data_IF_200985141720
#
_entry.id   IF_200985141720
#
_cell.length_a   1.000
_cell.length_b   1.000
_cell.length_c   1.000
_cell.angle_alpha   90.00
_cell.angle_beta   90.00
_cell.angle_gamma   90.00
#
_symmetry.space_group_name_H-M   'P 1'
#
loop_
_entity.id
_entity.type
_entity.pdbx_description
1 polymer ?
#
# COMPACT_ATOMS: atom_id res chain seq x y z
N UNK A 1 20.16 10.01 -40.25
CA UNK A 1 20.55 9.49 -39.12
C UNK A 1 19.80 8.19 -39.13
N UNK A 2 19.77 7.41 -38.54
CA UNK A 2 18.71 6.08 -37.73
C UNK A 2 17.38 6.48 -37.26
N UNK A 3 16.30 5.75 -37.49
CA UNK A 3 15.09 5.79 -36.95
C UNK A 3 15.34 5.59 -35.37
N UNK A 4 14.75 6.24 -34.84
CA UNK A 4 14.79 5.99 -33.35
C UNK A 4 13.51 5.64 -32.70
N UNK A 5 13.63 4.73 -31.48
CA UNK A 5 12.41 4.00 -30.96
C UNK A 5 12.48 4.06 -29.83
N UNK A 6 11.58 4.27 -29.39
CA UNK A 6 10.93 4.54 -27.59
C UNK A 6 10.00 3.65 -26.86
N UNK A 7 10.33 3.04 -26.39
CA UNK A 7 9.36 1.67 -25.51
C UNK A 7 8.77 1.95 -24.62
N UNK A 8 7.23 2.69 -24.58
CA UNK A 8 6.50 2.93 -23.64
C UNK A 8 5.70 1.85 -23.29
N UNK A 9 4.71 1.83 -22.07
CA UNK A 9 3.98 0.88 -21.68
C UNK A 9 2.58 1.20 -22.21
N UNK A 10 2.25 2.09 -22.86
CA UNK A 10 0.67 2.34 -23.52
C UNK A 10 1.03 2.03 -25.14
N UNK A 11 2.12 2.28 -25.52
CA UNK A 11 2.93 2.06 -27.20
C UNK A 11 4.19 2.32 -27.39
N UNK A 12 4.95 1.20 -28.85
CA UNK A 12 6.39 1.88 -29.29
C UNK A 12 5.71 3.07 -30.06
N UNK A 13 6.98 4.19 -29.62
CA UNK A 13 6.69 5.50 -30.36
C UNK A 13 7.97 5.71 -31.43
N UNK A 14 8.51 5.78 -32.55
CA UNK A 14 8.94 6.06 -33.98
C UNK A 14 9.42 7.35 -34.03
N UNK A 15 10.61 7.57 -34.02
CA UNK A 15 10.95 9.22 -34.69
C UNK A 15 11.81 8.58 -35.62
N UNK A 16 11.43 9.81 -37.18
CA UNK A 16 11.38 9.10 -37.97
C UNK A 16 12.33 10.29 -38.95
N UNK A 17 13.64 10.40 -39.38
CA UNK A 17 13.80 11.54 -40.06
C UNK A 17 13.85 11.88 -41.52
N UNK A 18 12.84 13.10 -41.70
CA UNK A 18 12.93 13.20 -43.22
C UNK A 18 13.45 14.00 -43.91
N UNK A 19 14.32 14.57 -43.70
CA UNK A 19 15.55 15.66 -43.84
C UNK A 19 16.86 15.23 -43.71
N UNK A 20 18.00 15.58 -44.62
CA UNK A 20 19.28 15.64 -44.35
C UNK A 20 20.05 16.89 -43.50
N UNK A 21 18.66 17.86 -43.36
CA UNK A 21 18.95 18.97 -42.89
C UNK A 21 19.30 18.51 -41.30
N UNK A 22 19.98 19.26 -40.52
CA UNK A 22 20.06 18.71 -38.66
C UNK A 22 18.97 19.38 -38.29
N UNK A 23 18.38 19.09 -36.96
CA UNK A 23 17.25 19.70 -36.22
C UNK A 23 18.21 20.73 -35.86
N UNK A 24 17.11 21.76 -36.06
CA UNK A 24 17.25 22.83 -35.07
C UNK A 24 17.90 22.40 -33.71
N UNK A 25 18.22 23.45 -32.84
CA UNK A 25 18.33 23.37 -31.53
C UNK A 25 17.00 23.45 -30.86
N UNK A 26 15.88 24.39 -31.28
CA UNK A 26 14.79 24.31 -30.37
C UNK A 26 14.06 22.51 -30.91
N UNK A 27 14.13 22.35 -31.98
CA UNK A 27 13.74 20.74 -32.46
C UNK A 27 13.60 20.12 -31.49
N UNK A 28 15.51 20.01 -30.96
CA UNK A 28 16.05 18.96 -30.62
C UNK A 28 15.93 18.99 -29.02
N UNK A 29 15.73 20.29 -28.55
CA UNK A 29 15.03 20.47 -26.97
C UNK A 29 13.74 19.98 -27.38
N UNK A 30 12.84 19.96 -28.23
CA UNK A 30 11.49 19.55 -28.13
C UNK A 30 11.42 18.00 -27.91
N UNK A 31 12.54 17.55 -29.05
CA UNK A 31 12.73 15.90 -28.59
C UNK A 31 13.17 15.59 -27.38
N UNK A 32 13.82 16.26 -26.43
CA UNK A 32 14.44 15.69 -25.40
C UNK A 32 13.12 15.74 -24.46
N UNK A 33 12.61 16.80 -24.30
CA UNK A 33 11.48 17.05 -23.76
C UNK A 33 10.22 15.58 -23.92
N UNK A 34 9.94 15.62 -25.08
CA UNK A 34 9.32 14.69 -25.47
C UNK A 34 9.67 13.18 -24.93
N UNK A 35 10.60 12.99 -25.00
CA UNK A 35 11.64 11.66 -24.36
C UNK A 35 11.37 11.78 -22.85
N UNK A 36 11.85 12.75 -22.07
CA UNK A 36 11.69 13.05 -20.94
C UNK A 36 9.78 12.56 -20.55
N UNK A 37 8.96 13.21 -21.06
CA UNK A 37 7.63 13.41 -20.44
C UNK A 37 7.36 11.57 -20.77
N UNK A 38 8.19 10.90 -21.74
CA UNK A 38 7.42 9.35 -21.91
C UNK A 38 8.23 8.42 -21.07
N UNK A 39 9.45 8.86 -20.71
CA UNK A 39 10.33 7.91 -20.18
C UNK A 39 9.48 8.31 -18.02
N UNK A 40 8.94 9.30 -17.85
CA UNK A 40 7.93 9.62 -16.68
C UNK A 40 6.78 9.12 -16.82
N UNK A 41 6.41 8.97 -17.67
CA UNK A 41 4.93 8.55 -17.90
C UNK A 41 4.84 6.88 -17.43
N UNK A 42 6.32 6.58 -18.26
CA UNK A 42 6.40 5.31 -18.36
C UNK A 42 6.25 4.44 -16.42
N UNK A 43 7.54 5.60 -15.87
CA UNK A 43 7.95 5.33 -15.13
C UNK A 43 6.36 5.09 -13.65
N UNK A 44 5.72 6.10 -13.85
CA UNK A 44 4.33 6.27 -13.31
C UNK A 44 3.24 5.16 -13.38
N UNK A 45 3.10 4.64 -14.48
CA UNK A 45 2.75 3.60 -14.85
C UNK A 45 2.96 2.43 -14.28
N UNK A 46 3.97 2.22 -14.27
CA UNK A 46 5.03 0.96 -13.06
C UNK A 46 4.81 0.55 -11.71
N UNK A 47 4.34 1.98 -11.19
CA UNK A 47 4.42 2.37 -9.79
C UNK A 47 3.01 1.92 -9.79
N UNK A 48 2.01 2.86 -10.24
CA UNK A 48 0.48 2.47 -10.29
C UNK A 48 0.34 0.91 -10.49
N UNK A 49 1.01 0.75 -11.01
CA UNK A 49 0.69 -1.02 -11.77
C UNK A 49 0.90 -1.65 -10.74
N UNK A 50 2.43 -1.52 -9.95
CA UNK A 50 2.66 -2.71 -9.07
C UNK A 50 1.97 -1.82 -7.47
N UNK A 51 1.64 -0.91 -7.44
CA UNK A 51 0.16 -0.50 -6.28
C UNK A 51 -1.21 -1.12 -6.29
N UNK A 52 -1.46 -1.02 -7.86
CA UNK A 52 -2.73 -2.08 -7.61
C UNK A 52 -2.54 -3.14 -7.49
N UNK A 53 -1.57 -4.09 -8.03
CA UNK A 53 -1.08 -5.32 -7.85
C UNK A 53 -1.36 -5.79 -6.11
N UNK A 54 -0.52 -4.70 -6.02
CA UNK A 54 -0.10 -4.89 -4.45
C UNK A 54 -1.75 -5.31 -3.62
N UNK A 55 -2.48 -3.76 -3.53
CA UNK A 55 -3.91 -3.71 -2.82
C UNK A 55 -4.64 -5.15 -3.15
N UNK A 56 -4.65 -5.13 -4.67
CA UNK A 56 -5.74 -6.49 -5.13
C UNK A 56 -5.54 -7.83 -5.06
N UNK A 57 -3.76 -7.81 -4.59
CA UNK A 57 -3.38 -9.46 -3.78
C UNK A 57 -3.13 -9.27 -2.60
N UNK A 58 -3.03 -8.71 -1.91
CA UNK A 58 -2.80 -8.56 -0.27
C UNK A 58 -4.18 -8.58 0.40
N UNK A 59 -5.68 -8.49 -0.27
CA UNK A 59 -6.57 -8.81 0.13
C UNK A 59 -6.76 -10.08 0.77
N UNK A 60 -5.73 -11.24 0.41
CA UNK A 60 -5.72 -12.70 0.80
C UNK A 60 -5.40 -13.15 1.89
N UNK A 61 -4.24 -12.08 1.84
CA UNK A 61 -3.21 -12.14 3.34
C UNK A 61 -3.70 -11.44 4.58
N UNK A 62 -4.56 -10.70 4.18
CA UNK A 62 -5.74 -9.56 5.14
C UNK A 62 -6.35 -11.31 5.20
N UNK A 63 -7.38 -11.62 4.85
CA UNK A 63 -7.63 -12.98 5.15
C UNK A 63 -7.32 -13.98 6.23
N UNK A 64 -6.24 -14.13 5.78
CA UNK A 64 -5.46 -15.67 6.18
C UNK A 64 -5.02 -14.62 7.76
N UNK A 65 -4.76 -13.49 8.05
CA UNK A 65 -4.57 -12.49 9.26
C UNK A 65 -5.90 -12.58 9.99
N UNK A 66 -6.71 -12.28 9.47
CA UNK A 66 -8.12 -12.41 9.85
C UNK A 66 -8.50 -13.90 10.88
N UNK A 67 -8.07 -14.84 10.18
CA UNK A 67 -8.33 -16.10 10.34
C UNK A 67 -7.77 -16.48 11.69
N UNK A 68 -6.28 -16.34 11.61
CA UNK A 68 -5.31 -16.36 12.97
C UNK A 68 -5.58 -14.81 13.40
N UNK A 69 -6.22 -14.17 13.80
CA UNK A 69 -7.15 -13.22 14.68
C UNK A 69 -8.31 -14.16 14.99
N UNK A 70 -8.62 -15.04 14.93
CA UNK A 70 -10.16 -15.02 15.47
C UNK A 70 -9.38 -16.56 15.81
N UNK A 71 -8.50 -17.22 15.53
CA UNK A 71 -8.01 -18.25 16.61
C UNK A 71 -7.13 -17.67 17.66
N UNK A 72 -6.69 -16.70 17.76
CA UNK A 72 -6.21 -16.08 19.11
C UNK A 72 -7.40 -15.36 19.72
N UNK A 73 -7.88 -14.16 19.24
CA UNK A 73 -9.71 -14.09 20.09
C UNK A 73 -9.99 -15.48 20.66
N UNK A 74 -10.15 -16.90 20.15
CA UNK A 74 -10.86 -17.88 20.42
C UNK A 74 -9.84 -18.54 21.61
N UNK A 75 -9.04 -18.33 21.78
CA UNK A 75 -8.19 -18.86 22.97
C UNK A 75 -8.32 -17.71 23.76
N UNK A 76 -8.07 -16.37 23.80
CA UNK A 76 -9.09 -15.45 24.79
C UNK A 76 -10.06 -15.62 25.73
N UNK A 77 -11.26 -15.75 24.82
CA UNK A 77 -11.93 -16.70 25.15
C UNK A 77 -12.37 -17.46 26.27
N UNK A 78 -11.69 -18.24 25.89
CA UNK A 78 -11.55 -19.45 26.93
C UNK A 78 -10.74 -19.87 28.20
N UNK A 79 -10.01 -18.31 28.10
CA UNK A 79 -9.43 -18.00 29.67
C UNK A 79 -10.47 -16.84 30.27
N UNK A 80 -11.06 -16.11 29.06
CA UNK A 80 -11.92 -15.57 30.11
C UNK A 80 -12.51 -15.35 31.22
N UNK A 81 -13.59 -16.92 31.73
CA UNK A 81 -13.81 -17.49 32.79
C UNK A 81 -12.87 -17.27 33.75
N UNK A 82 -11.27 -17.63 33.42
CA UNK A 82 -10.17 -17.30 34.55
C UNK A 82 -10.18 -15.75 34.57
N UNK A 83 -10.45 -14.48 33.92
CA UNK A 83 -10.12 -13.16 34.13
C UNK A 83 -11.18 -12.93 35.06
N UNK A 84 -12.31 -13.38 34.95
CA UNK A 84 -13.53 -13.00 36.30
C UNK A 84 -13.55 -13.55 37.65
N UNK A 85 -12.81 -15.20 37.44
CA UNK A 85 -12.58 -15.33 38.82
C UNK A 85 -11.74 -14.39 39.69
N UNK A 86 -10.24 -14.04 38.63
CA UNK A 86 -9.71 -13.62 39.43
C UNK A 86 -9.58 -12.08 39.63
N UNK A 87 -10.65 -11.94 39.32
CA UNK A 87 -11.00 -10.42 39.68
C UNK A 87 -12.03 -10.09 40.65
N UNK A 88 -13.43 -10.98 40.66
CA UNK A 88 -14.18 -11.20 41.62
C UNK A 88 -13.87 -12.33 42.42
N UNK A 89 -13.61 -13.28 42.87
CA UNK A 89 -13.45 -14.22 43.66
C UNK A 89 -12.65 -14.02 44.84
N UNK A 90 -13.28 -14.04 45.95
CA UNK A 90 -12.47 -14.24 47.14
C UNK A 90 -11.36 -15.24 47.12
N UNK A 91 -10.56 -14.49 48.05
CA UNK A 91 -9.55 -15.91 48.01
C UNK A 91 -9.17 -17.03 48.06
N UNK A 92 -8.81 -17.96 47.38
CA UNK A 92 -8.77 -19.50 47.71
C UNK A 92 -8.77 -19.78 48.97
N UNK A 93 -9.12 -20.63 49.55
CA UNK A 93 -9.37 -21.25 50.44
C UNK A 93 -8.21 -22.38 50.94
N UNK A 94 -7.17 -22.50 51.66
CA UNK A 94 -6.40 -23.79 51.95
C UNK A 94 -6.41 -24.87 51.57
N UNK A 95 -8.12 -25.33 51.72
CA UNK A 95 -8.57 -26.90 51.08
C UNK A 95 -8.87 -27.01 49.99
N UNK A 96 -8.71 -25.58 49.05
CA UNK A 96 -9.30 -25.65 47.58
C UNK A 96 -8.43 -26.38 46.41
N UNK A 97 -6.65 -26.28 47.49
CA UNK A 97 -5.18 -26.44 46.48
C UNK A 97 -5.05 -27.67 46.85
N UNK A 98 -5.50 -28.68 45.70
CA UNK A 98 -4.91 -29.81 45.89
C UNK A 98 -3.88 -29.87 44.24
N UNK A 99 -2.78 -29.57 45.02
CA UNK A 99 -1.53 -30.42 44.40
C UNK A 99 -1.22 -30.19 42.92
N UNK A 100 -1.75 -29.04 41.86
CA UNK A 100 -0.60 -28.34 41.46
C UNK A 100 -0.11 -27.00 41.77
N UNK A 101 0.56 -26.94 41.73
CA UNK A 101 1.04 -25.41 42.04
C UNK A 101 0.27 -24.38 41.39
N UNK A 102 -0.90 -23.18 41.79
CA UNK A 102 -1.56 -22.77 40.55
C UNK A 102 -0.57 -21.39 39.93
N UNK A 103 0.73 -21.59 40.21
CA UNK A 103 1.38 -21.18 39.59
C UNK A 103 1.49 -21.57 38.33
N UNK A 104 2.33 -23.09 38.23
CA UNK A 104 2.00 -24.18 37.09
C UNK A 104 0.64 -24.06 36.59
N UNK A 105 -0.33 -24.42 37.03
CA UNK A 105 -1.60 -24.49 36.40
C UNK A 105 -1.86 -23.49 35.25
N UNK A 106 -1.82 -22.00 35.80
CA UNK A 106 -1.86 -20.76 35.14
C UNK A 106 -1.04 -20.74 34.16
N UNK A 107 0.55 -20.83 33.87
CA UNK A 107 1.04 -21.24 32.97
C UNK A 107 0.60 -22.16 31.95
N UNK A 108 0.42 -23.39 32.30
CA UNK A 108 -0.19 -24.41 31.51
C UNK A 108 -1.60 -23.34 30.60
N UNK A 109 -2.47 -23.35 31.42
CA UNK A 109 -3.37 -22.82 30.82
C UNK A 109 -3.83 -21.19 29.81
N UNK A 110 -1.97 -20.57 30.20
CA UNK A 110 -2.10 -19.30 29.37
C UNK A 110 -0.85 -20.29 27.95
N UNK A 111 -0.62 -21.08 28.14
CA UNK A 111 0.59 -21.50 26.96
C UNK A 111 -0.39 -21.10 25.65
N UNK A 112 -1.48 -21.46 25.07
CA UNK A 112 -2.09 -21.89 24.20
C UNK A 112 -2.04 -20.50 23.57
N UNK A 113 -2.62 -19.87 24.01
CA UNK A 113 -3.18 -18.31 24.05
C UNK A 113 -1.52 -17.33 23.91
N UNK A 114 -0.45 -18.01 24.68
CA UNK A 114 0.78 -17.22 23.65
C UNK A 114 1.48 -17.48 23.03
N UNK A 115 0.69 -18.86 22.44
CA UNK A 115 1.61 -19.32 21.71
C UNK A 115 0.49 -18.51 20.02
N UNK A 116 -0.43 -18.41 20.43
CA UNK A 116 -1.35 -17.69 19.28
C UNK A 116 -0.66 -16.52 19.08
N UNK A 117 -0.73 -15.96 20.21
CA UNK A 117 -0.12 -14.41 20.29
C UNK A 117 1.30 -14.29 19.58
N UNK A 118 1.94 -15.46 20.32
CA UNK A 118 3.38 -15.12 19.05
C UNK A 118 3.27 -15.58 17.46
N UNK A 119 2.50 -15.88 17.15
CA UNK A 119 1.96 -16.08 15.72
C UNK A 119 1.38 -15.20 14.67
N UNK A 120 0.36 -14.81 15.40
CA UNK A 120 -0.15 -13.68 15.17
C UNK A 120 0.90 -11.82 15.14
N UNK A 121 1.41 -11.81 16.00
CA UNK A 121 2.43 -10.85 16.05
C UNK A 121 3.97 -11.13 14.89
N UNK A 122 3.93 -12.25 14.55
CA UNK A 122 5.03 -12.51 13.70
C UNK A 122 4.23 -12.26 12.07
N UNK A 123 2.90 -12.58 12.17
CA UNK A 123 2.52 -12.62 10.90
C UNK A 123 1.80 -11.01 10.46
N UNK A 124 1.25 -10.19 11.69
CA UNK A 124 0.89 -8.93 11.44
C UNK A 124 2.15 -8.28 11.29
N UNK A 125 2.99 -8.33 11.96
CA UNK A 125 4.03 -7.63 11.65
C UNK A 125 4.70 -7.20 10.58
N UNK A 126 5.68 -8.51 9.71
CA UNK A 126 5.42 -8.69 8.12
C UNK A 126 4.85 -8.22 7.23
N UNK A 127 3.56 -7.78 7.45
CA UNK A 127 2.34 -7.57 6.56
C UNK A 127 1.98 -6.01 6.52
N UNK A 128 2.59 -5.72 8.19
CA UNK A 128 2.32 -3.82 8.53
C UNK A 128 3.13 -3.08 7.75
N UNK A 129 4.49 -4.13 7.90
CA UNK A 129 5.69 -3.78 7.23
C UNK A 129 5.50 -2.99 5.48
N UNK A 130 4.48 -4.41 5.08
CA UNK A 130 4.77 -4.18 3.53
C UNK A 130 3.57 -3.18 2.98
N UNK A 131 2.13 -2.96 4.27
CA UNK A 131 1.26 -2.17 3.77
C UNK A 131 2.30 -0.87 4.20
N UNK A 132 3.22 -0.25 5.21
CA UNK A 132 3.37 0.80 5.38
C UNK A 132 4.52 0.99 4.05
N UNK A 133 5.27 0.25 3.52
CA UNK A 133 5.79 0.88 2.31
C UNK A 133 5.29 0.84 1.12
N UNK A 134 4.17 0.10 1.06
CA UNK A 134 2.80 0.72 0.17
C UNK A 134 1.99 1.59 -0.28
N UNK A 135 1.65 2.30 1.28
CA UNK A 135 0.97 3.63 1.65
C UNK A 135 2.14 4.94 1.75
N UNK A 136 3.37 4.48 1.58
CA UNK A 136 4.46 5.75 1.30
C UNK A 136 4.67 6.02 0.12
N UNK A 137 4.68 4.73 -0.87
CA UNK A 137 5.02 4.45 -2.13
C UNK A 137 3.59 5.50 -3.14
N UNK A 138 2.37 5.20 -2.27
CA UNK A 138 1.22 5.64 -2.60
C UNK A 138 0.87 6.93 -2.55
N UNK A 139 1.13 7.48 -1.46
CA UNK A 139 1.19 9.28 -1.47
C UNK A 139 2.07 9.96 -2.05
N UNK A 140 2.96 9.68 -2.71
CA UNK A 140 3.99 10.35 -3.82
C UNK A 140 3.03 10.33 -5.16
N UNK A 141 1.70 8.75 -5.35
CA UNK A 141 1.13 8.93 -6.74
C UNK A 141 0.91 10.14 -7.04
N UNK A 142 -0.26 10.93 -6.33
CA UNK A 142 -1.27 12.28 -6.81
C UNK A 142 0.21 13.22 -7.05
N UNK A 143 0.68 13.73 -6.36
CA UNK A 143 2.07 14.67 -6.55
C UNK A 143 2.53 14.52 -7.84
N UNK A 144 2.93 13.11 -7.94
CA UNK A 144 3.55 13.06 -9.39
C UNK A 144 2.41 12.73 -10.61
N UNK A 145 0.93 12.67 -10.69
CA UNK A 145 -0.03 13.18 -11.46
C UNK A 145 0.25 14.70 -12.12
N UNK A 146 0.39 14.96 -11.05
CA UNK A 146 0.08 16.87 -10.89
C UNK A 146 1.62 16.73 -11.42
N UNK A 147 2.62 16.42 -11.63
CA UNK A 147 3.53 17.21 -12.23
C UNK A 147 3.78 16.62 -13.73
N UNK A 148 3.11 15.54 -13.99
CA UNK A 148 3.00 14.78 -15.48
C UNK A 148 2.14 16.02 -16.10
N UNK A 149 1.12 15.59 -15.31
CA UNK A 149 0.16 16.84 -15.83
C UNK A 149 0.88 18.01 -16.47
N UNK A 150 1.10 18.89 -15.66
CA UNK A 150 1.66 20.42 -15.84
C UNK A 150 3.27 20.03 -17.05
N UNK A 151 4.18 18.82 -17.24
CA UNK A 151 4.89 18.59 -18.05
C UNK A 151 4.26 18.79 -19.39
N UNK A 152 3.32 17.94 -19.32
CA UNK A 152 2.49 18.09 -20.73
C UNK A 152 2.26 19.39 -21.00
N UNK A 153 1.31 20.09 -20.71
CA UNK A 153 0.99 21.11 -20.74
C UNK A 153 2.24 22.49 -21.24
N UNK A 154 2.61 22.34 -20.39
CA UNK A 154 4.18 22.77 -20.63
C UNK A 154 5.25 22.56 -22.26
N UNK A 155 4.71 21.40 -22.50
CA UNK A 155 5.69 21.04 -23.55
C UNK A 155 4.66 21.09 -24.65
N UNK A 156 2.98 20.86 -24.55
CA UNK A 156 2.30 20.98 -25.34
C UNK A 156 3.01 22.57 -26.02
N UNK A 157 2.28 23.37 -24.75
CA UNK A 157 2.20 24.71 -24.92
C UNK A 157 3.46 25.65 -25.69
N UNK A 158 4.92 25.14 -24.94
CA UNK A 158 6.29 26.01 -25.68
C UNK A 158 7.00 24.67 -26.24
N UNK A 159 6.52 24.19 -27.19
CA UNK A 159 7.64 23.16 -27.96
C UNK A 159 6.48 22.60 -29.29
N UNK A 160 5.38 21.74 -28.85
CA UNK A 160 4.62 20.59 -29.79
C UNK A 160 3.66 21.73 -30.58
N UNK A 161 3.53 22.78 -30.15
CA UNK A 161 1.91 23.36 -31.04
C UNK A 161 3.23 24.27 -32.06
N UNK A 162 4.34 24.71 -31.67
CA UNK A 162 5.10 25.45 -32.38
C UNK A 162 6.21 24.97 -33.14
N UNK A 163 6.54 23.89 -33.26
CA UNK A 163 7.61 22.80 -34.57
C UNK A 163 6.18 21.86 -35.36
N UNK A 164 5.09 21.95 -34.77
CA UNK A 164 4.27 20.99 -35.57
C UNK A 164 4.16 21.58 -36.90
N UNK A 165 4.35 21.15 -38.12
CA UNK A 165 4.19 21.60 -39.52
C UNK A 165 3.03 20.98 -39.92
N UNK A 166 2.65 19.31 -39.95
CA UNK A 166 0.95 18.35 -40.67
C UNK A 166 0.99 17.86 -39.01
N UNK A 167 -0.17 18.00 -38.50
CA UNK A 167 -0.57 17.04 -37.63
C UNK A 167 -1.14 15.94 -37.93
N UNK A 168 -1.36 15.59 -38.98
CA UNK A 168 -1.41 14.39 -39.71
C UNK A 168 -1.34 13.32 -39.89
N UNK A 169 0.30 13.94 -39.95
CA UNK A 169 1.51 13.06 -40.25
C UNK A 169 2.47 13.34 -39.07
N UNK A 170 2.10 13.92 -38.03
CA UNK A 170 2.93 14.53 -37.27
C UNK A 170 4.29 14.54 -37.48
N UNK A 171 4.60 15.52 -38.42
CA UNK A 171 5.66 16.10 -39.19
C UNK A 171 5.79 17.75 -38.78
N UNK A 172 7.58 17.59 -38.39
CA UNK A 172 7.77 18.75 -37.81
C UNK A 172 9.04 18.85 -39.15
N UNK A 173 9.79 20.01 -39.05
CA UNK A 173 10.81 20.38 -40.13
C UNK A 173 11.57 19.44 -40.42
N UNK A 174 12.56 18.98 -39.41
CA UNK A 174 13.06 18.23 -39.97
C UNK A 174 12.99 15.76 -39.52
N UNK A 175 11.94 15.81 -38.74
CA UNK A 175 11.15 14.70 -38.39
C UNK A 175 10.17 14.47 -38.57
N UNK A 176 9.26 13.14 -38.46
CA UNK A 176 8.09 12.55 -38.26
C UNK A 176 8.29 11.69 -36.61
N UNK A 177 7.26 12.28 -36.45
CA UNK A 177 7.06 11.84 -34.94
C UNK A 177 5.82 10.74 -34.97
N UNK A 178 6.02 9.73 -34.21
CA UNK A 178 4.57 8.79 -34.25
C UNK A 178 3.31 9.26 -34.71
N UNK A 179 2.47 8.67 -35.65
CA UNK A 179 1.14 9.39 -36.21
C UNK A 179 0.40 9.97 -35.56
N UNK A 180 0.26 10.09 -34.29
CA UNK A 180 -1.14 9.42 -33.39
C UNK A 180 -0.07 10.45 -32.20
N UNK A 181 -0.17 11.71 -31.85
CA UNK A 181 0.36 12.63 -30.37
C UNK A 181 -1.49 11.99 -30.19
N UNK A 182 -2.56 11.81 -30.43
CA UNK A 182 -3.76 12.14 -29.38
C UNK A 182 -3.48 10.65 -28.85
N UNK A 183 -3.28 9.81 -29.45
CA UNK A 183 -3.18 8.44 -29.17
C UNK A 183 -1.66 8.06 -27.92
N UNK A 184 -1.03 9.23 -27.71
CA UNK A 184 -0.15 9.74 -26.27
C UNK A 184 -0.82 9.89 -25.11
N UNK A 185 -1.72 11.08 -25.70
CA UNK A 185 -2.97 12.01 -24.80
C UNK A 185 -3.58 10.70 -24.23
N UNK A 186 -4.41 9.74 -24.95
CA UNK A 186 -5.36 9.23 -24.77
C UNK A 186 -4.54 8.36 -23.87
N UNK A 187 -3.27 7.49 -23.98
CA UNK A 187 -2.78 6.77 -23.52
C UNK A 187 -2.40 7.22 -21.92
N UNK A 188 -2.29 8.84 -21.78
CA UNK A 188 -2.03 9.86 -20.85
C UNK A 188 -2.94 9.14 -19.52
N UNK A 189 -4.47 9.73 -20.34
CA UNK A 189 -5.90 9.45 -20.27
C UNK A 189 -6.45 7.91 -19.38
N UNK A 190 -5.47 6.88 -20.09
CA UNK A 190 -5.65 5.90 -19.86
C UNK A 190 -4.94 5.35 -18.20
N UNK A 191 -3.75 6.27 -18.08
CA UNK A 191 -3.06 6.15 -16.79
C UNK A 191 -3.61 6.87 -15.99
N UNK A 192 -4.45 8.28 -15.95
CA UNK A 192 -5.29 8.78 -14.82
C UNK A 192 -6.34 7.72 -14.70
N UNK A 193 -6.90 7.11 -15.48
CA UNK A 193 -8.01 6.56 -15.24
C UNK A 193 -7.23 5.13 -14.32
N UNK A 194 -6.10 4.44 -14.53
CA UNK A 194 -5.44 3.63 -13.77
C UNK A 194 -5.07 4.02 -12.05
N UNK A 195 -5.03 5.49 -12.18
CA UNK A 195 -4.57 5.67 -10.97
C UNK A 195 -5.82 5.73 -10.09
N UNK A 196 -7.28 6.64 -10.61
CA UNK A 196 -8.94 6.31 -10.36
C UNK A 196 -8.75 4.99 -9.48
N UNK A 197 -8.63 3.98 -10.33
CA UNK A 197 -9.21 2.80 -10.02
C UNK A 197 -7.83 2.19 -8.59
N UNK A 198 -7.02 2.24 -8.50
CA UNK A 198 -5.66 2.46 -7.75
C UNK A 198 -6.63 2.94 -6.41
N UNK A 199 -7.04 4.12 -6.38
CA UNK A 199 -7.58 5.08 -5.34
C UNK A 199 -8.84 3.88 -4.58
N UNK A 200 -9.90 3.73 -5.98
CA UNK A 200 -11.05 2.58 -5.34
C UNK A 200 -10.52 1.56 -5.06
N UNK A 201 -9.91 0.80 -5.37
CA UNK A 201 -9.69 -0.23 -4.64
C UNK A 201 -8.20 -0.66 -3.32
N UNK A 202 -7.64 0.24 -3.36
CA UNK A 202 -7.13 0.97 -1.74
C UNK A 202 -7.73 1.26 -0.69
N UNK A 203 -9.27 2.26 -1.48
CA UNK A 203 -9.93 2.45 -0.59
C UNK A 203 -10.77 1.28 0.43
N UNK A 204 -11.31 0.40 -0.66
CA UNK A 204 -11.56 -0.96 -0.18
C UNK A 204 -10.80 -1.88 0.68
N UNK A 205 -9.43 -2.11 0.01
CA UNK A 205 -8.49 -3.00 0.87
C UNK A 205 -8.86 -1.82 2.26
N UNK A 206 -7.82 -0.66 2.77
CA UNK A 206 -8.08 0.17 3.74
C UNK A 206 -8.86 -0.02 4.77
N UNK A 207 -9.87 -0.29 4.47
CA UNK A 207 -11.97 -0.41 5.26
C UNK A 207 -11.58 -1.62 5.70
N UNK A 208 -11.08 -2.82 4.93
CA UNK A 208 -10.86 -3.99 5.64
C UNK A 208 -9.91 -4.29 6.59
N UNK A 209 -8.76 -3.50 6.52
CA UNK A 209 -7.82 -3.65 7.21
C UNK A 209 -8.17 -2.79 8.53
N UNK A 210 -8.71 -1.42 8.74
CA UNK A 210 -8.80 -0.82 9.79
C UNK A 210 -9.91 -1.43 10.27
N UNK A 211 -10.65 -2.47 9.88
CA UNK A 211 -11.68 -2.99 10.35
C UNK A 211 -10.94 -4.08 11.87
N UNK A 212 -9.90 -4.85 10.50
CA UNK A 212 -9.65 -5.84 11.47
C UNK A 212 -8.26 -5.07 12.71
N UNK A 213 -8.01 -3.89 12.15
CA UNK A 213 -6.80 -2.91 13.43
C UNK A 213 -7.77 -2.77 14.21
N UNK A 214 -8.82 -1.91 14.20
CA UNK A 214 -9.79 -1.88 15.73
C UNK A 214 -10.04 -2.77 16.39
N UNK A 215 -10.78 -4.48 15.87
CA UNK A 215 -10.58 -5.96 16.60
C UNK A 215 -9.16 -5.87 17.50
N UNK A 216 -8.13 -5.86 17.04
CA UNK A 216 -6.73 -5.90 17.58
C UNK A 216 -6.66 -5.79 18.75
N UNK A 217 -6.89 -3.88 18.96
CA UNK A 217 -6.54 -3.14 19.68
C UNK A 217 -7.81 -3.31 20.19
N UNK A 218 -8.79 -3.77 20.28
CA UNK A 218 -9.97 -4.10 21.32
C UNK A 218 -9.22 -5.35 22.30
N UNK A 219 -8.84 -6.60 21.21
CA UNK A 219 -8.56 -7.80 21.69
C UNK A 219 -7.35 -7.41 22.75
N UNK A 220 -6.20 -6.98 22.38
CA UNK A 220 -5.06 -6.53 23.04
C UNK A 220 -5.19 -5.97 24.47
N UNK A 221 -6.05 -5.01 24.78
CA UNK A 221 -6.89 -4.43 26.16
C UNK A 221 -6.85 -5.77 27.16
N UNK A 222 -8.00 -6.72 26.16
CA UNK A 222 -8.05 -7.84 26.39
C UNK A 222 -7.34 -8.43 27.73
N UNK A 223 -6.05 -8.99 26.70
CA UNK A 223 -5.29 -9.84 26.88
C UNK A 223 -4.00 -9.13 27.95
N UNK A 224 -4.31 -7.92 27.86
CA UNK A 224 -3.53 -6.76 28.90
C UNK A 224 -3.92 -7.32 30.35
N UNK A 225 -5.22 -7.13 30.35
CA UNK A 225 -5.87 -7.17 31.72
C UNK A 225 -6.06 -8.41 32.21
N UNK A 226 -5.70 -9.49 31.13
CA UNK A 226 -5.57 -11.25 31.62
C UNK A 226 -4.47 -11.08 32.49
N UNK A 227 -3.54 -10.83 31.74
CA UNK A 227 -2.32 -10.97 32.31
C UNK A 227 -1.66 -9.64 33.48
N UNK A 228 -2.13 -8.85 33.86
CA UNK A 228 -1.86 -8.18 34.85
C UNK A 228 -2.75 -9.29 36.00
N UNK A 229 -4.02 -9.39 35.75
CA UNK A 229 -4.48 -9.91 36.90
C UNK A 229 -4.18 -11.51 36.99
N UNK A 230 -3.44 -11.87 36.31
CA UNK A 230 -2.46 -13.15 36.55
C UNK A 230 -0.99 -12.70 37.66
N UNK A 231 -0.66 -11.97 37.29
CA UNK A 231 0.41 -11.27 37.78
C UNK A 231 0.21 -10.83 39.45
N UNK A 232 -1.14 -10.74 39.67
CA UNK A 232 -1.59 -9.43 40.82
C UNK A 232 -1.12 -8.37 40.61
N UNK A 233 -0.74 -7.68 39.64
CA UNK A 233 -0.80 -6.21 39.47
C UNK A 233 -2.31 -5.36 39.65
N UNK A 234 -2.78 -5.35 40.68
CA UNK A 234 -3.60 -4.02 40.72
C UNK A 234 -3.40 -2.89 40.23
N UNK A 235 -4.43 -2.52 39.94
CA UNK A 235 -4.35 -1.25 39.55
C UNK A 235 -4.55 -0.17 40.44
N UNK A 236 -3.29 0.12 41.03
CA UNK A 236 -2.76 0.74 42.36
C UNK A 236 -3.59 2.24 42.29
N UNK A 237 -4.29 2.46 42.23
CA UNK A 237 -4.83 4.17 42.00
C UNK A 237 -5.53 3.69 44.02
N UNK A 238 -5.02 3.99 44.40
CA UNK A 238 -5.01 4.33 45.95
C UNK A 238 -4.53 5.95 46.21
N UNK A 239 -6.01 6.69 46.15
CA UNK A 239 -6.41 8.15 46.89
C UNK A 239 -4.91 8.15 47.68
N UNK A 240 -4.54 9.23 48.00
CA UNK A 240 -3.79 9.90 48.82
C UNK A 240 -5.19 10.77 49.43
N UNK A 241 -4.81 10.10 51.33
CA UNK A 241 -5.38 11.07 51.53
C UNK A 241 -4.84 11.95 52.25
#
# INVERSE_FOLDING_TARGET
>A
MKPTTIDHPFRIIKLEYNSEAPLSAFEQEALEKYIDLHNNCQAYNQVLTKLLNYYSTTGKTLQQLQAIFDNLQNEYLLLTPMLHYLQEGDPLTENEIESIDESERVCYDTQPLLTQLHNFNHSYDAYYDGLRAAETECAGTEQQQEKLEKQFDEFNDNYFNIIIRDYARMEIDSASLDEDFDNFRGAFCDMTGLADKLYDVRAEFLDSHIQLHNKIAELDKGIVALFSAINGESNSSSNPN
#
